data_IF_851295685484
#
_entry.id   IF_851295685484
#
_cell.length_a   1.000
_cell.length_b   1.000
_cell.length_c   1.000
_cell.angle_alpha   90.00
_cell.angle_beta   90.00
_cell.angle_gamma   90.00
#
_symmetry.space_group_name_H-M   'P 1'
#
loop_
_entity.id
_entity.type
_entity.pdbx_description
1 polymer ?
#
# COMPACT_ATOMS: atom_id res chain seq x y z
N UNK A 1 29.67 71.96 -23.20
CA UNK A 1 29.73 71.33 -21.89
C UNK A 1 29.01 70.56 -21.66
N UNK A 2 29.09 68.93 -21.64
CA UNK A 2 28.68 67.92 -21.19
C UNK A 2 28.12 67.84 -20.00
N UNK A 3 26.78 67.92 -19.77
CA UNK A 3 26.02 68.01 -18.08
C UNK A 3 26.30 66.67 -17.52
N UNK A 4 27.15 66.92 -16.40
CA UNK A 4 27.75 65.50 -15.85
C UNK A 4 26.69 65.59 -14.58
N UNK A 5 25.54 65.83 -14.52
CA UNK A 5 23.88 65.89 -14.31
C UNK A 5 22.99 64.71 -15.08
N UNK A 6 23.26 64.58 -15.95
CA UNK A 6 22.70 63.33 -16.31
C UNK A 6 23.20 62.32 -16.82
N UNK A 7 24.53 62.35 -16.57
CA UNK A 7 25.52 60.85 -16.71
C UNK A 7 24.82 60.50 -14.77
N UNK A 8 24.72 60.88 -13.94
CA UNK A 8 24.79 60.44 -12.96
C UNK A 8 23.61 59.66 -12.91
N UNK A 9 22.23 60.40 -12.92
CA UNK A 9 21.21 59.94 -13.18
C UNK A 9 20.74 58.66 -14.24
N UNK A 10 20.92 58.73 -15.23
CA UNK A 10 21.18 57.79 -15.89
C UNK A 10 22.03 56.02 -15.41
N UNK A 11 23.07 56.46 -14.78
CA UNK A 11 23.61 55.45 -14.21
C UNK A 11 22.96 55.30 -12.89
N UNK A 12 22.33 55.85 -12.24
CA UNK A 12 21.52 55.43 -11.14
C UNK A 12 20.23 54.76 -11.68
N UNK A 13 19.53 55.23 -12.67
CA UNK A 13 18.37 54.42 -13.77
C UNK A 13 19.23 52.79 -13.61
N UNK A 14 20.26 52.75 -14.61
CA UNK A 14 20.82 51.39 -14.74
C UNK A 14 20.74 50.52 -13.92
N UNK A 15 21.52 50.88 -12.92
CA UNK A 15 21.84 50.41 -11.67
C UNK A 15 20.11 49.75 -11.13
N UNK A 16 19.31 50.75 -11.08
CA UNK A 16 17.89 50.03 -10.58
C UNK A 16 17.17 48.88 -11.19
N UNK A 17 17.23 49.11 -12.37
CA UNK A 17 17.22 48.18 -13.80
C UNK A 17 17.63 46.54 -13.38
N UNK A 18 18.87 46.53 -13.16
CA UNK A 18 19.52 45.72 -12.80
C UNK A 18 19.69 44.96 -11.73
N UNK A 19 19.63 45.55 -10.44
CA UNK A 19 18.59 45.41 -9.11
C UNK A 19 17.30 44.65 -9.14
N UNK A 20 16.28 45.52 -10.12
CA UNK A 20 14.81 44.93 -10.34
C UNK A 20 15.16 43.06 -11.28
N UNK A 21 15.78 43.69 -12.07
CA UNK A 21 16.02 42.10 -12.87
C UNK A 21 16.73 40.97 -12.02
N UNK A 22 17.45 41.47 -11.31
CA UNK A 22 18.04 40.23 -10.37
C UNK A 22 16.69 39.56 -8.95
N UNK A 23 16.09 40.46 -8.87
CA UNK A 23 15.32 40.65 -7.62
C UNK A 23 13.99 39.12 -8.31
N UNK A 24 13.82 39.44 -9.69
CA UNK A 24 12.67 38.73 -10.87
C UNK A 24 13.36 37.47 -10.69
N UNK A 25 14.49 37.09 -10.85
CA UNK A 25 15.42 35.68 -10.89
C UNK A 25 15.03 34.97 -10.26
N UNK A 26 15.22 35.52 -8.70
CA UNK A 26 14.60 35.05 -7.45
C UNK A 26 13.10 34.74 -7.20
N UNK A 27 12.63 34.37 -7.56
CA UNK A 27 11.16 33.97 -7.41
C UNK A 27 10.42 33.01 -8.39
N UNK A 28 11.63 32.35 -8.64
CA UNK A 28 11.77 30.78 -9.99
C UNK A 28 12.03 29.58 -9.29
N UNK A 29 12.06 29.54 -7.87
CA UNK A 29 11.80 28.10 -6.84
C UNK A 29 10.46 27.89 -7.17
N UNK A 30 9.76 27.03 -8.03
CA UNK A 30 8.86 26.26 -8.12
C UNK A 30 8.92 25.56 -7.17
N UNK A 31 8.23 25.20 -5.93
CA UNK A 31 8.21 24.65 -5.49
C UNK A 31 6.98 23.36 -5.17
N UNK A 32 7.01 22.46 -5.94
CA UNK A 32 6.19 21.62 -6.39
C UNK A 32 4.78 21.65 -5.19
N UNK A 33 3.20 21.67 -5.47
CA UNK A 33 2.61 22.39 -4.39
C UNK A 33 2.73 20.40 -3.84
N UNK A 34 2.41 20.65 -2.27
CA UNK A 34 2.67 19.60 -1.45
C UNK A 34 1.42 18.53 -1.94
N UNK A 35 1.87 17.23 -2.31
CA UNK A 35 1.43 16.19 -2.89
C UNK A 35 0.66 15.38 -1.35
N UNK A 36 -0.95 15.98 -1.51
CA UNK A 36 -1.39 15.43 -0.27
C UNK A 36 -2.13 13.86 -0.86
N UNK A 37 -1.17 13.32 -0.01
CA UNK A 37 -1.52 11.70 -0.29
C UNK A 37 -2.82 11.57 0.71
N UNK A 38 -4.07 10.89 0.75
CA UNK A 38 -4.81 10.66 1.49
C UNK A 38 -4.38 10.20 2.53
N UNK A 39 -4.48 10.70 3.87
CA UNK A 39 -4.20 9.89 5.20
C UNK A 39 -4.95 8.44 4.89
N UNK A 40 -4.16 7.47 4.70
CA UNK A 40 -4.70 5.92 4.49
C UNK A 40 -4.91 5.46 6.56
N UNK A 41 -5.76 4.95 6.89
CA UNK A 41 -5.93 4.54 7.78
C UNK A 41 -5.12 3.61 8.33
N UNK A 42 -4.18 3.33 8.85
CA UNK A 42 -3.52 1.75 9.13
C UNK A 42 -3.86 0.14 8.94
N UNK A 43 -3.37 -0.09 8.18
CA UNK A 43 -3.98 -1.50 7.89
C UNK A 43 -4.41 -2.28 9.05
N UNK A 44 -5.95 -2.18 9.15
CA UNK A 44 -6.49 -2.80 10.31
C UNK A 44 -6.76 -4.66 9.92
N UNK A 45 -5.02 -5.66 10.37
CA UNK A 45 -5.76 -6.38 10.21
C UNK A 45 -6.73 -7.40 11.30
N UNK A 46 -7.77 -6.22 11.42
CA UNK A 46 -8.48 -7.58 12.15
C UNK A 46 -10.20 -7.69 11.66
N UNK A 47 -9.79 -6.28 10.61
CA UNK A 47 -10.72 -6.70 9.32
C UNK A 47 -10.44 -7.19 8.43
N UNK A 48 -10.01 -7.44 8.44
CA UNK A 48 -9.43 -8.75 7.09
C UNK A 48 -10.13 -10.06 6.79
N UNK A 49 -10.65 -10.16 5.48
CA UNK A 49 -11.36 -11.10 5.20
C UNK A 49 -10.64 -12.11 4.64
N UNK A 50 -10.51 -13.24 5.63
CA UNK A 50 -9.99 -14.63 5.01
C UNK A 50 -10.65 -15.15 3.43
N UNK A 51 -9.71 -15.63 2.75
CA UNK A 51 -9.51 -15.93 1.24
C UNK A 51 -8.52 -17.27 1.05
N UNK A 52 -9.41 -17.91 -0.07
CA UNK A 52 -8.48 -19.28 -0.61
C UNK A 52 -7.28 -19.07 -0.82
N UNK A 53 -6.33 -20.29 -0.15
CA UNK A 53 -5.08 -20.67 -0.40
C UNK A 53 -4.47 -19.62 1.17
N UNK A 54 -4.94 -18.87 2.32
CA UNK A 54 -4.95 -18.45 3.47
C UNK A 54 -4.15 -19.72 4.66
N UNK A 55 -3.54 -19.34 5.39
CA UNK A 55 -3.32 -20.54 5.98
C UNK A 55 -3.71 -19.73 7.26
N UNK A 56 -4.05 -21.32 8.15
CA UNK A 56 -4.67 -20.62 9.56
C UNK A 56 -3.92 -21.59 10.87
N UNK A 57 -3.48 -21.24 11.98
CA UNK A 57 -3.35 -21.74 12.94
C UNK A 57 -4.40 -21.88 14.00
N UNK A 58 -4.98 -23.17 13.91
CA UNK A 58 -6.25 -23.12 15.29
C UNK A 58 -5.40 -23.65 16.24
N UNK A 59 -5.76 -23.38 17.35
CA UNK A 59 -5.61 -23.88 18.76
C UNK A 59 -6.94 -24.11 19.66
N UNK A 60 -7.12 -24.93 19.93
CA UNK A 60 -8.14 -25.52 20.95
C UNK A 60 -7.62 -26.28 22.25
N UNK A 61 -8.75 -25.41 23.12
CA UNK A 61 -7.98 -25.48 24.57
C UNK A 61 -9.40 -26.51 24.95
N UNK A 62 -9.08 -27.63 25.58
CA UNK A 62 -10.66 -28.32 26.30
C UNK A 62 -10.13 -28.50 27.70
N UNK A 63 -10.50 -28.30 28.85
CA UNK A 63 -10.06 -28.81 29.94
C UNK A 63 -8.10 -28.87 30.40
N UNK A 64 -7.65 -29.56 30.66
CA UNK A 64 -6.08 -29.88 30.24
C UNK A 64 -5.89 -30.24 29.28
N UNK A 65 -6.31 -30.31 28.13
CA UNK A 65 -5.74 -30.61 27.02
C UNK A 65 -6.02 -29.54 25.98
N UNK A 66 -4.80 -29.35 25.25
CA UNK A 66 -4.91 -28.87 23.70
C UNK A 66 -4.69 -29.72 22.78
N UNK A 67 -5.45 -29.02 21.58
CA UNK A 67 -5.19 -28.82 20.04
C UNK A 67 -5.04 -28.10 19.36
N UNK A 68 -3.41 -28.64 19.00
CA UNK A 68 -3.47 -27.32 17.60
C UNK A 68 -2.89 -28.04 16.36
N UNK A 69 -3.55 -27.41 15.45
CA UNK A 69 -3.55 -27.47 13.61
C UNK A 69 -3.51 -26.90 12.75
N UNK A 70 -2.72 -26.95 11.69
CA UNK A 70 -2.55 -25.71 10.84
C UNK A 70 -3.56 -26.06 9.76
N UNK A 71 -4.30 -25.22 9.00
CA UNK A 71 -5.09 -24.94 7.87
C UNK A 71 -4.95 -24.56 6.93
N UNK A 72 -4.96 -24.95 5.58
CA UNK A 72 -4.67 -24.20 4.66
C UNK A 72 -6.28 -24.34 3.61
N UNK A 73 -7.02 -23.11 3.76
CA UNK A 73 -8.12 -22.53 2.93
C UNK A 73 -8.03 -23.10 1.01
N UNK A 74 -9.00 -24.21 1.40
CA UNK A 74 -9.29 -24.41 0.00
C UNK A 74 -9.78 -23.65 -1.09
N UNK A 75 -10.12 -23.84 -2.47
CA UNK A 75 -10.28 -23.12 -3.20
C UNK A 75 -11.68 -22.34 -3.10
N UNK A 76 -12.26 -22.99 -2.33
CA UNK A 76 -13.79 -22.41 -1.89
C UNK A 76 -13.43 -21.38 -0.48
N UNK A 77 -12.58 -21.64 -0.33
CA UNK A 77 -12.06 -20.42 1.31
C UNK A 77 -13.03 -21.77 2.52
N UNK A 78 -12.50 -22.58 2.17
CA UNK A 78 -12.78 -23.40 3.63
C UNK A 78 -12.04 -24.79 4.13
N UNK A 79 -11.87 -25.15 5.22
CA UNK A 79 -11.40 -26.25 5.96
C UNK A 79 -11.80 -27.27 6.71
N UNK A 80 -11.23 -27.77 6.82
CA UNK A 80 -12.01 -29.18 7.54
C UNK A 80 -11.78 -29.39 8.99
N UNK A 81 -12.63 -28.78 9.57
CA UNK A 81 -12.13 -28.84 11.62
C UNK A 81 -12.29 -29.92 11.81
N UNK A 82 -11.69 -30.67 12.46
CA UNK A 82 -11.80 -32.04 13.80
C UNK A 82 -12.99 -31.57 14.74
N UNK A 83 -13.98 -32.65 14.29
CA UNK A 83 -15.12 -32.94 15.37
C UNK A 83 -16.55 -32.33 14.48
N UNK A 84 -16.10 -30.88 13.75
CA UNK A 84 -17.39 -29.90 13.40
C UNK A 84 -17.33 -29.86 11.91
N UNK A 85 -16.05 -30.66 11.04
CA UNK A 85 -16.11 -30.91 10.12
C UNK A 85 -16.08 -29.77 9.12
N UNK A 86 -16.20 -29.14 8.02
CA UNK A 86 -16.26 -28.18 7.04
C UNK A 86 -16.60 -26.87 7.63
N UNK A 87 -16.02 -26.04 7.60
CA UNK A 87 -16.11 -24.60 8.28
C UNK A 87 -15.77 -23.60 6.87
N UNK A 88 -16.34 -22.44 6.57
CA UNK A 88 -16.42 -21.97 6.13
C UNK A 88 -16.06 -20.60 6.08
N UNK A 89 -14.72 -20.33 5.78
CA UNK A 89 -14.20 -18.82 6.24
C UNK A 89 -14.30 -18.00 5.18
N UNK A 90 -14.67 -18.12 3.71
CA UNK A 90 -14.46 -17.00 2.94
C UNK A 90 -15.24 -15.88 3.11
N UNK A 91 -14.55 -14.49 2.75
CA UNK A 91 -15.18 -13.93 3.35
C UNK A 91 -15.81 -13.42 4.81
N UNK A 92 -15.46 -14.12 5.54
CA UNK A 92 -15.25 -13.62 6.94
C UNK A 92 -13.93 -12.75 7.72
N UNK A 93 -14.02 -12.56 8.76
CA UNK A 93 -13.00 -12.26 9.66
C UNK A 93 -11.96 -13.46 10.13
N UNK A 94 -11.11 -13.41 11.04
CA UNK A 94 -10.52 -13.81 12.05
C UNK A 94 -11.43 -14.25 12.83
N UNK A 95 -11.90 -13.36 13.70
CA UNK A 95 -12.90 -13.34 14.77
C UNK A 95 -14.11 -14.35 14.55
N UNK A 96 -15.33 -13.53 13.22
CA UNK A 96 -16.05 -14.37 13.17
C UNK A 96 -15.61 -16.16 13.12
N UNK A 97 -14.75 -16.29 12.28
CA UNK A 97 -14.31 -17.83 12.06
C UNK A 97 -14.10 -18.34 13.34
N UNK A 98 -13.65 -17.51 14.27
CA UNK A 98 -13.16 -18.08 15.78
C UNK A 98 -14.41 -17.99 16.39
N UNK A 99 -15.27 -17.40 16.48
CA UNK A 99 -16.23 -17.60 17.18
C UNK A 99 -17.14 -18.66 16.29
N UNK A 100 -17.20 -18.93 15.00
CA UNK A 100 -18.15 -19.99 15.16
C UNK A 100 -17.88 -21.32 14.86
N UNK A 101 -16.25 -21.31 15.29
CA UNK A 101 -15.83 -22.72 15.28
C UNK A 101 -16.27 -22.88 17.12
N UNK A 102 -15.76 -21.90 17.65
CA UNK A 102 -15.96 -22.40 19.18
C UNK A 102 -17.89 -22.63 19.56
N UNK A 103 -18.36 -21.97 18.75
CA UNK A 103 -19.65 -22.10 19.04
C UNK A 103 -20.24 -23.38 18.79
N UNK A 104 -19.61 -24.15 17.94
CA UNK A 104 -19.76 -25.46 16.69
C UNK A 104 -19.36 -26.41 17.97
N UNK A 105 -18.12 -25.67 18.29
CA UNK A 105 -17.27 -26.75 19.23
C UNK A 105 -18.23 -27.66 20.44
N UNK A 106 -18.59 -26.14 20.66
CA UNK A 106 -19.65 -26.19 22.10
C UNK A 106 -20.76 -26.79 22.05
N UNK A 107 -21.47 -26.87 21.03
CA UNK A 107 -22.62 -27.54 20.54
C UNK A 107 -22.46 -29.37 20.90
N UNK A 108 -22.33 -29.58 21.63
CA UNK A 108 -22.53 -30.95 21.86
C UNK A 108 -21.07 -32.03 21.64
N UNK A 109 -19.56 -31.09 21.40
CA UNK A 109 -18.71 -31.58 21.12
C UNK A 109 -17.91 -31.60 22.28
N UNK A 110 -17.81 -30.66 22.37
CA UNK A 110 -16.92 -29.87 23.82
C UNK A 110 -17.30 -29.25 24.80
N UNK A 111 -16.89 -29.52 26.05
CA UNK A 111 -17.59 -28.41 27.40
C UNK A 111 -16.28 -27.41 27.75
N UNK A 112 -17.32 -26.11 27.40
CA UNK A 112 -16.42 -24.99 27.45
C UNK A 112 -15.31 -24.67 26.51
N UNK A 113 -15.00 -25.31 25.20
CA UNK A 113 -13.63 -24.76 24.63
C UNK A 113 -13.40 -23.46 24.33
N UNK A 114 -11.95 -23.15 24.58
CA UNK A 114 -11.47 -21.79 24.06
C UNK A 114 -11.14 -21.92 22.98
N UNK A 115 -11.14 -21.41 22.26
CA UNK A 115 -10.51 -21.31 20.67
C UNK A 115 -9.14 -20.11 20.18
N UNK A 116 -8.37 -20.41 19.43
CA UNK A 116 -7.35 -19.12 19.13
C UNK A 116 -6.97 -19.62 17.80
N UNK A 117 -7.50 -18.41 17.18
CA UNK A 117 -6.64 -18.98 15.46
C UNK A 117 -5.90 -17.58 15.05
N UNK A 118 -5.14 -17.89 14.55
CA UNK A 118 -4.06 -17.24 13.72
C UNK A 118 -3.85 -17.13 12.74
N UNK A 119 -3.61 -16.19 12.06
CA UNK A 119 -3.26 -16.29 10.47
C UNK A 119 -1.81 -16.23 10.34
N UNK A 120 -1.59 -17.30 9.86
CA UNK A 120 -0.22 -17.54 9.68
C UNK A 120 0.49 -16.96 8.46
N UNK A 121 -0.33 -17.23 7.39
CA UNK A 121 -0.29 -16.47 6.09
C UNK A 121 -1.04 -16.33 5.40
N UNK A 122 -1.03 -14.85 4.69
CA UNK A 122 -1.72 -14.14 3.67
C UNK A 122 -1.54 -14.62 2.32
N UNK A 123 -2.48 -15.25 1.49
CA UNK A 123 -2.19 -15.53 -0.04
C UNK A 123 -3.45 -15.11 -0.68
N UNK A 124 -4.36 -15.03 0.01
CA UNK A 124 -5.92 -14.53 -0.63
C UNK A 124 -5.76 -13.18 -1.39
N UNK A 125 -4.61 -12.17 -0.83
CA UNK A 125 -4.85 -11.10 -0.81
C UNK A 125 -3.77 -10.65 -1.87
N UNK A 126 -4.27 -9.93 -2.78
CA UNK A 126 -2.96 -9.55 -4.10
C UNK A 126 -3.19 -8.24 -4.74
N UNK A 127 -1.85 -7.54 -5.14
CA UNK A 127 -2.18 -5.96 -6.02
C UNK A 127 -2.32 -6.48 -7.19
N UNK A 128 -2.18 -5.70 -8.09
CA UNK A 128 -1.96 -6.15 -9.86
C UNK A 128 -0.88 -4.70 -10.45
N UNK A 129 0.39 -4.98 -11.01
CA UNK A 129 1.00 -4.04 -11.15
C UNK A 129 1.27 -4.45 -12.61
N UNK A 130 1.29 -3.52 -13.67
CA UNK A 130 1.22 -2.76 -15.00
C UNK A 130 2.01 -2.00 -15.22
N UNK A 131 2.48 -2.13 -16.62
CA UNK A 131 3.18 -0.94 -17.52
C UNK A 131 4.85 -1.11 -17.07
N UNK A 132 5.31 -0.18 -16.93
CA UNK A 132 6.99 -0.45 -17.03
C UNK A 132 7.16 -0.78 -16.20
N UNK A 133 7.42 -2.01 -15.65
CA UNK A 133 8.00 -2.64 -14.61
C UNK A 133 8.93 -4.03 -15.41
N UNK A 134 9.56 -4.50 -14.72
CA UNK A 134 10.36 -5.91 -15.35
C UNK A 134 9.19 -7.03 -15.16
N UNK A 135 8.70 -7.22 -14.64
CA UNK A 135 7.08 -8.35 -14.66
C UNK A 135 5.73 -7.93 -14.32
N UNK A 136 5.07 -7.65 -15.00
CA UNK A 136 3.63 -7.49 -14.58
C UNK A 136 3.06 -9.04 -14.59
N UNK A 137 2.00 -7.92 -13.82
CA UNK A 137 0.86 -9.31 -13.20
C UNK A 137 0.75 -8.96 -11.80
N UNK A 138 -0.16 -10.07 -10.92
CA UNK A 138 -0.27 -9.80 -9.60
C UNK A 138 0.74 -10.20 -8.85
N UNK A 139 0.99 -9.22 -7.57
CA UNK A 139 2.16 -9.30 -6.29
C UNK A 139 1.24 -9.90 -5.18
N UNK A 140 1.76 -10.62 -4.67
CA UNK A 140 0.97 -10.73 -2.93
C UNK A 140 1.05 -9.71 -2.30
N UNK A 141 0.00 -9.32 -1.50
CA UNK A 141 0.10 -7.90 -0.39
C UNK A 141 0.37 -8.41 0.67
N UNK A 142 1.29 -7.72 1.41
CA UNK A 142 1.86 -8.10 2.46
C UNK A 142 1.06 -6.84 3.71
N UNK A 143 0.57 -7.19 5.19
CA UNK A 143 0.44 -5.82 5.52
C UNK A 143 1.22 -5.05 5.87
N UNK A 144 1.04 -3.57 5.63
CA UNK A 144 1.98 -2.47 5.85
C UNK A 144 2.93 -2.12 4.42
N UNK A 145 2.76 -2.96 3.03
CA UNK A 145 3.09 -2.73 2.16
C UNK A 145 2.96 -1.46 1.48
N UNK A 146 4.12 -1.03 1.03
CA UNK A 146 4.41 0.34 0.42
C UNK A 146 4.27 0.22 -1.04
N UNK A 147 4.19 1.46 -2.04
CA UNK A 147 4.68 1.39 -3.32
C UNK A 147 5.60 1.29 -3.92
N UNK A 148 7.05 1.28 -3.12
CA UNK A 148 7.85 0.97 -3.42
C UNK A 148 8.52 -0.50 -3.85
N UNK A 149 8.00 -0.99 -2.49
CA UNK A 149 8.11 -2.80 -2.13
C UNK A 149 7.18 -3.32 -3.13
N UNK A 150 6.10 -2.92 -3.73
CA UNK A 150 5.42 -3.35 -4.69
C UNK A 150 5.95 -3.29 -5.97
N UNK A 151 6.35 -2.26 -6.21
CA UNK A 151 8.03 -2.44 -7.40
C UNK A 151 8.91 -3.40 -7.14
N UNK A 152 9.14 -2.60 -6.72
CA UNK A 152 10.61 -4.32 -5.86
C UNK A 152 9.91 -5.45 -5.99
N UNK A 153 8.60 -6.08 -5.82
CA UNK A 153 8.46 -7.01 -5.72
C UNK A 153 8.10 -7.46 -7.26
N UNK A 154 7.97 -6.55 -7.89
CA UNK A 154 7.46 -7.05 -9.94
C UNK A 154 8.89 -6.82 -10.33
N UNK A 155 10.23 -6.52 -9.20
CA UNK A 155 11.40 -6.66 -10.17
C UNK A 155 11.94 -5.29 -10.51
N UNK A 156 10.99 -4.43 -9.98
CA UNK A 156 11.75 -2.87 -10.33
C UNK A 156 11.00 -2.12 -11.80
N UNK A 157 11.54 -1.06 -11.89
CA UNK A 157 11.64 -0.34 -13.29
C UNK A 157 11.80 -0.62 -14.48
N UNK A 158 11.16 -0.44 -15.07
CA UNK A 158 11.97 -1.10 -16.51
C UNK A 158 12.49 0.31 -17.11
N UNK A 159 13.52 0.48 -18.18
CA UNK A 159 14.60 1.96 -18.58
C UNK A 159 13.63 2.58 -18.92
N UNK A 160 12.13 2.54 -19.45
CA UNK A 160 11.70 3.34 -19.94
C UNK A 160 10.57 4.08 -19.03
N UNK A 161 10.00 3.29 -17.78
CA UNK A 161 9.67 3.39 -17.23
C UNK A 161 9.85 5.15 -16.64
N UNK A 162 8.04 5.85 -16.33
CA UNK A 162 7.91 7.12 -15.66
C UNK A 162 7.86 7.46 -14.17
N UNK A 163 8.70 7.29 -13.73
CA UNK A 163 8.89 7.06 -11.94
C UNK A 163 8.07 7.81 -11.09
N UNK A 164 7.99 8.93 -11.88
CA UNK A 164 7.71 10.40 -11.13
C UNK A 164 5.51 10.42 -11.24
N UNK A 165 5.53 9.78 -12.13
CA UNK A 165 3.90 9.38 -12.85
C UNK A 165 3.13 8.08 -12.42
N UNK A 166 3.74 6.88 -11.38
CA UNK A 166 3.07 6.19 -11.35
C UNK A 166 1.94 6.09 -10.95
N UNK A 167 1.07 5.11 -11.59
CA UNK A 167 -0.87 5.99 -10.92
C UNK A 167 -1.15 4.50 -10.35
N UNK A 168 -1.86 4.62 -9.09
CA UNK A 168 -2.24 4.24 -8.23
C UNK A 168 -3.59 3.99 -7.99
N UNK A 169 -4.56 2.92 -8.79
CA UNK A 169 -6.10 3.19 -8.73
C UNK A 169 -6.67 2.14 -7.65
N UNK A 170 -7.52 2.75 -6.89
CA UNK A 170 -7.94 1.81 -5.29
C UNK A 170 -9.16 2.08 -5.89
N UNK A 171 -10.31 1.35 -6.04
CA UNK A 171 -11.82 1.46 -6.25
C UNK A 171 -12.22 2.45 -7.66
N UNK A 172 -12.61 3.63 -6.77
CA UNK A 172 -12.76 4.71 -8.04
C UNK A 172 -11.81 5.74 -8.09
N UNK A 173 -11.06 5.66 -7.33
CA UNK A 173 -9.97 6.99 -6.85
C UNK A 173 -8.76 6.62 -7.92
N UNK A 174 -7.71 7.06 -8.77
CA UNK A 174 -6.51 7.25 -9.26
C UNK A 174 -5.47 8.19 -8.54
N UNK A 175 -4.60 7.81 -7.81
CA UNK A 175 -3.05 8.58 -7.62
C UNK A 175 -1.99 8.90 -8.22
N UNK A 176 -2.01 9.85 -8.59
CA UNK A 176 -0.65 9.91 -9.44
C UNK A 176 0.86 10.09 -7.95
N UNK A 177 1.77 9.22 -8.25
CA UNK A 177 2.57 8.89 -7.11
C UNK A 177 4.09 9.20 -7.31
N UNK A 178 4.82 10.26 -7.16
CA UNK A 178 6.37 10.85 -7.63
C UNK A 178 6.85 9.66 -6.93
N UNK A 179 6.98 7.88 -7.17
CA UNK A 179 8.27 6.51 -6.72
C UNK A 179 9.22 7.41 -6.29
N UNK A 180 9.87 7.93 -7.20
CA UNK A 180 11.26 8.26 -7.12
C UNK A 180 11.99 9.08 -6.16
N UNK A 181 10.41 10.27 -6.19
CA UNK A 181 11.29 11.30 -4.64
C UNK A 181 10.85 10.58 -3.61
N UNK A 182 9.75 9.60 -3.10
CA UNK A 182 9.74 8.61 -2.13
C UNK A 182 10.67 7.61 -1.71
N UNK A 183 11.75 7.09 -3.23
CA UNK A 183 12.49 6.34 -2.82
C UNK A 183 14.14 7.07 -2.57
N UNK A 184 14.04 8.13 -2.50
CA UNK A 184 15.02 9.57 -2.11
C UNK A 184 14.55 9.84 -0.95
N UNK A 185 13.62 9.46 0.28
CA UNK A 185 13.46 10.27 0.86
C UNK A 185 12.82 11.79 0.61
N UNK A 186 12.31 12.40 -0.46
CA UNK A 186 12.25 13.20 -0.40
C UNK A 186 10.01 13.66 -0.19
N UNK A 187 9.88 12.74 -0.26
CA UNK A 187 8.47 12.71 -0.26
C UNK A 187 7.95 11.32 1.10
N UNK A 188 7.02 11.37 1.67
CA UNK A 188 6.24 10.27 2.75
C UNK A 188 6.10 9.04 1.60
N UNK A 189 6.15 7.86 1.89
CA UNK A 189 5.56 6.63 1.19
C UNK A 189 4.22 6.43 1.19
N UNK A 190 3.45 5.61 0.13
CA UNK A 190 2.51 5.91 0.01
C UNK A 190 2.40 4.02 0.03
N UNK A 191 0.93 4.06 0.77
CA UNK A 191 0.61 2.55 1.41
C UNK A 191 -0.24 2.13 0.19
N UNK A 192 0.12 0.63 0.15
CA UNK A 192 -0.94 -0.29 -0.60
C UNK A 192 -1.63 -0.62 -0.19
N UNK A 193 -3.09 -0.91 -0.80
CA UNK A 193 -3.58 -2.09 -0.07
C UNK A 193 -4.20 -3.16 -1.00
N UNK A 194 -4.95 -4.21 -0.31
CA UNK A 194 -5.64 -5.20 -1.06
C UNK A 194 -6.43 -4.63 -1.98
N UNK A 195 -6.36 -5.27 -3.91
CA UNK A 195 -7.24 -4.94 -4.47
C UNK A 195 -6.50 -3.84 -5.26
N UNK A 196 -5.59 -2.64 -5.07
CA UNK A 196 -5.02 -1.68 -5.85
C UNK A 196 -4.32 -2.16 -7.27
N UNK A 197 -4.70 -1.55 -8.04
CA UNK A 197 -4.12 -1.79 -9.42
C UNK A 197 -2.49 -0.84 -9.87
N UNK A 198 -1.70 -0.84 -9.89
CA UNK A 198 -0.18 0.26 -9.96
C UNK A 198 -0.23 -0.11 -11.09
N UNK A 199 -0.13 1.03 -11.93
CA UNK A 199 0.02 1.40 -13.36
C UNK A 199 1.63 2.74 -13.67
N UNK A 200 2.50 1.84 -14.15
CA UNK A 200 3.63 2.48 -14.02
C UNK A 200 3.52 2.82 -15.78
N UNK A 201 3.45 4.05 -16.17
CA UNK A 201 3.23 4.72 -17.34
C UNK A 201 5.03 4.89 -18.18
N UNK A 202 4.78 4.91 -19.21
CA UNK A 202 6.34 4.88 -20.24
C UNK A 202 6.49 7.00 -20.05
N UNK A 203 7.73 6.95 -20.43
CA UNK A 203 8.15 8.01 -20.16
C UNK A 203 8.35 8.72 -21.39
N UNK A 204 7.61 9.99 -22.20
CA UNK A 204 7.18 10.75 -23.24
C UNK A 204 8.92 11.22 -23.75
N UNK A 205 8.98 11.19 -24.63
CA UNK A 205 10.25 11.48 -25.46
C UNK A 205 10.31 13.14 -25.27
#
# INVERSE_FOLDING_TARGET
MLNVGNLLQSMRLLNLIVLASIALAMLGCGDDPPVVYPTVAPFDDTKLALGPGDKLELTIYYGSKESKATYTLDSAGQMDVQFIGTVDARNKTKKDVQSEIQSRLADGFLKEPVVSLIVVEINSLRCTVSGQVIRNGDIKFTPGMSIVEAIAQSGGFSPLARKNMVQVTRGKDTYKIPVELIAEGKRPNFPIMPGDRIFVPERAW
#
